data_IF_721179319689
#
_entry.id   IF_721179319689
#
_cell.length_a   1.000
_cell.length_b   1.000
_cell.length_c   1.000
_cell.angle_alpha   90.00
_cell.angle_beta   90.00
_cell.angle_gamma   90.00
#
_symmetry.space_group_name_H-M   'P 1'
#
loop_
_entity.id
_entity.type
_entity.pdbx_description
1 polymer ?
#
# COMPACT_ATOMS: atom_id res chain seq x y z
N UNK A 1 -2.70 -22.08 1.69
CA UNK A 1 -3.15 -21.69 3.60
C UNK A 1 -3.01 -19.90 3.34
N UNK A 2 -2.48 -18.95 2.50
CA UNK A 2 -2.86 -17.87 2.41
C UNK A 2 -4.13 -17.69 0.93
N UNK A 3 -4.31 -17.94 0.02
CA UNK A 3 -5.45 -18.49 -0.84
C UNK A 3 -6.78 -18.31 -0.42
N UNK A 4 -6.63 -19.70 0.95
CA UNK A 4 -7.99 -19.81 1.08
C UNK A 4 -8.08 -19.32 2.79
N UNK A 5 -7.34 -18.15 3.52
CA UNK A 5 -7.88 -17.34 4.58
C UNK A 5 -7.99 -15.61 3.74
N UNK A 6 -7.28 -14.77 2.78
CA UNK A 6 -6.77 -13.98 2.46
C UNK A 6 -7.63 -13.24 1.23
N UNK A 7 -8.07 -14.75 0.39
CA UNK A 7 -8.64 -14.14 -1.29
C UNK A 7 -10.37 -14.18 -0.50
N UNK A 8 -11.12 -13.55 -1.44
CA UNK A 8 -12.61 -13.75 -1.07
C UNK A 8 -13.10 -15.20 -1.68
N UNK A 9 -14.11 -16.17 -1.07
CA UNK A 9 -14.27 -16.96 -1.35
C UNK A 9 -15.69 -17.33 -0.55
N UNK A 10 -16.59 -18.47 -0.82
CA UNK A 10 -17.69 -19.09 -0.21
C UNK A 10 -17.69 -19.75 1.05
N UNK A 11 -16.37 -19.65 1.38
CA UNK A 11 -15.57 -20.86 2.52
C UNK A 11 -15.91 -20.57 3.88
N UNK A 12 -16.05 -21.30 5.12
CA UNK A 12 -15.67 -21.37 6.02
C UNK A 12 -14.52 -20.19 6.42
N UNK A 13 -14.62 -19.40 7.42
CA UNK A 13 -13.25 -18.52 7.89
C UNK A 13 -12.42 -17.88 6.69
N UNK A 14 -13.37 -17.84 5.28
CA UNK A 14 -12.85 -17.21 4.56
C UNK A 14 -13.63 -15.50 4.15
N UNK A 15 -12.44 -14.73 3.66
CA UNK A 15 -12.99 -12.96 3.70
C UNK A 15 -13.86 -12.87 2.54
N UNK A 16 -15.05 -12.42 2.69
CA UNK A 16 -16.48 -12.14 2.10
C UNK A 16 -16.39 -10.86 1.18
N UNK A 17 -15.02 -10.28 1.13
CA UNK A 17 -14.97 -9.09 0.51
C UNK A 17 -13.95 -8.80 -0.13
N UNK A 18 -13.50 -8.22 -1.50
CA UNK A 18 -12.70 -7.83 -2.00
C UNK A 18 -11.20 -7.34 -1.21
N UNK A 19 -9.81 -7.88 -1.37
CA UNK A 19 -8.97 -7.69 -0.95
C UNK A 19 -7.98 -7.05 -1.82
N UNK A 20 -7.05 -5.94 -1.51
CA UNK A 20 -6.41 -5.20 -2.54
C UNK A 20 -4.88 -5.66 -1.69
N UNK A 21 -3.81 -6.38 -2.44
CA UNK A 21 -3.01 -6.85 -1.55
C UNK A 21 -1.02 -5.82 -1.66
N UNK A 22 -0.30 -5.24 -1.04
CA UNK A 22 0.32 -4.55 -1.33
C UNK A 22 1.93 -5.15 -1.03
N UNK A 23 2.77 -5.27 -1.01
CA UNK A 23 3.95 -5.60 -0.65
C UNK A 23 4.98 -5.09 0.74
N UNK A 24 5.47 -5.61 1.22
CA UNK A 24 6.59 -4.82 2.43
C UNK A 24 7.56 -5.51 1.97
N UNK A 25 9.04 -4.48 2.36
CA UNK A 25 10.47 -5.36 2.14
C UNK A 25 10.90 -6.95 2.64
N UNK A 26 9.61 -7.54 3.99
CA UNK A 26 10.17 -8.58 4.28
C UNK A 26 9.37 -9.93 3.17
N UNK A 27 8.37 -9.19 2.19
CA UNK A 27 7.68 -10.36 1.32
C UNK A 27 9.37 -10.12 -0.07
N UNK A 28 9.79 -9.49 -0.16
CA UNK A 28 11.00 -9.21 -1.60
C UNK A 28 12.32 -8.54 -1.26
N UNK A 29 12.87 -8.91 0.50
CA UNK A 29 13.95 -8.38 0.54
C UNK A 29 14.61 -10.15 0.74
N UNK A 30 16.00 -10.34 0.36
CA UNK A 30 16.48 -11.79 0.66
C UNK A 30 17.23 -11.24 2.18
N UNK A 31 16.41 -10.97 2.31
CA UNK A 31 17.09 -10.41 4.01
C UNK A 31 17.57 -11.88 4.69
N UNK A 32 18.22 -11.73 5.35
CA UNK A 32 19.07 -12.60 6.38
C UNK A 32 19.37 -13.86 6.51
N UNK A 33 20.63 -14.75 6.23
CA UNK A 33 21.03 -15.46 6.76
C UNK A 33 20.81 -17.09 5.85
N UNK A 34 20.28 -16.68 5.24
CA UNK A 34 19.92 -18.17 4.69
C UNK A 34 19.53 -17.71 2.91
N UNK A 35 20.39 -17.22 2.12
CA UNK A 35 19.69 -16.46 0.86
C UNK A 35 19.00 -17.50 -0.28
N UNK A 36 19.13 -18.93 0.28
CA UNK A 36 18.46 -19.87 -0.52
C UNK A 36 16.91 -19.54 -0.46
N UNK A 37 16.83 -20.02 0.45
CA UNK A 37 15.21 -19.98 1.18
C UNK A 37 14.68 -18.39 0.74
N UNK A 38 15.26 -17.72 1.12
CA UNK A 38 14.10 -16.07 0.45
C UNK A 38 14.25 -15.84 -0.23
N UNK A 39 15.46 -15.82 -1.61
CA UNK A 39 15.10 -15.91 -2.62
C UNK A 39 13.72 -16.82 -3.78
N UNK A 40 13.46 -17.76 -3.16
CA UNK A 40 12.56 -18.79 -3.40
C UNK A 40 11.14 -18.11 -2.64
N UNK A 41 11.29 -17.86 -1.72
CA UNK A 41 10.09 -16.92 -0.70
C UNK A 41 9.72 -15.73 -2.14
N UNK A 42 10.62 -15.01 -2.18
CA UNK A 42 10.88 -13.62 -2.81
C UNK A 42 9.85 -13.87 -4.26
N UNK A 43 10.78 -15.01 -4.89
CA UNK A 43 9.81 -15.47 -6.13
C UNK A 43 8.71 -15.94 -5.99
N UNK A 44 8.33 -16.22 -5.02
CA UNK A 44 6.56 -17.15 -4.77
C UNK A 44 6.28 -15.94 -4.78
N UNK A 45 5.89 -14.79 -3.85
CA UNK A 45 5.24 -14.23 -3.41
C UNK A 45 5.21 -12.69 -4.18
N UNK A 46 6.42 -13.14 -5.41
CA UNK A 46 6.21 -11.82 -7.15
C UNK A 46 5.58 -12.34 -7.86
N UNK A 47 5.36 -13.85 -8.05
CA UNK A 47 4.80 -14.46 -9.20
C UNK A 47 3.31 -14.83 -8.23
N UNK A 48 2.95 -15.22 -6.81
CA UNK A 48 1.80 -14.65 -5.99
C UNK A 48 0.75 -13.88 -6.94
N UNK A 49 1.63 -12.49 -6.55
CA UNK A 49 1.08 -10.64 -6.78
C UNK A 49 1.18 -10.67 -8.07
N UNK A 50 2.09 -11.09 -8.93
CA UNK A 50 1.54 -11.01 -10.15
C UNK A 50 0.40 -11.34 -11.10
N UNK A 51 0.16 -12.41 -10.58
CA UNK A 51 -0.99 -14.00 -10.64
C UNK A 51 -2.11 -13.02 -10.48
N UNK A 52 -2.44 -12.54 -9.38
CA UNK A 52 -3.28 -11.95 -8.78
C UNK A 52 -3.96 -10.56 -9.49
N UNK A 53 -2.64 -10.32 -9.54
CA UNK A 53 -2.97 -8.20 -9.84
C UNK A 53 -3.59 -8.45 -11.42
N UNK A 54 -2.82 -9.50 -12.36
CA UNK A 54 -3.60 -9.74 -13.78
C UNK A 54 -5.38 -10.25 -13.20
N UNK A 55 -5.77 -11.05 -12.45
CA UNK A 55 -6.92 -11.86 -12.20
C UNK A 55 -7.96 -10.38 -11.85
N UNK A 56 -7.19 -9.55 -10.99
CA UNK A 56 -8.04 -8.78 -10.72
C UNK A 56 -8.22 -7.49 -11.74
N UNK A 57 -7.24 -7.54 -12.86
CA UNK A 57 -7.23 -6.26 -13.78
C UNK A 57 -8.34 -7.34 -15.22
N UNK A 58 -8.08 -8.51 -15.31
CA UNK A 58 -9.33 -9.36 -16.16
C UNK A 58 -11.14 -9.45 -15.25
N UNK A 59 -11.16 -9.37 -13.68
CA UNK A 59 -12.01 -9.26 -13.08
C UNK A 59 -12.87 -7.73 -13.08
N UNK A 60 -12.08 -6.59 -13.62
CA UNK A 60 -12.25 -4.99 -13.74
C UNK A 60 -12.40 -4.28 -12.12
N UNK A 61 -11.79 -5.43 -11.51
CA UNK A 61 -11.34 -4.56 -9.71
C UNK A 61 -10.62 -3.97 -9.76
N UNK A 62 -9.15 -3.49 -10.28
CA UNK A 62 -8.33 -2.61 -10.70
C UNK A 62 -8.25 -1.86 -11.96
N UNK A 63 -7.52 -0.87 -12.01
CA UNK A 63 -7.99 0.39 -13.35
C UNK A 63 -6.67 0.25 -13.95
N UNK A 64 -5.79 0.27 -13.09
CA UNK A 64 -4.05 0.41 -13.91
C UNK A 64 -3.26 -0.72 -13.30
N UNK A 65 -2.28 -0.97 -14.24
CA UNK A 65 -0.86 -1.58 -13.40
C UNK A 65 0.08 -0.98 -13.96
N UNK A 66 1.52 -0.68 -13.30
CA UNK A 66 2.35 -0.59 -13.14
C UNK A 66 3.45 -1.77 -13.37
N UNK A 67 3.55 -2.46 -14.33
CA UNK A 67 3.80 -4.23 -14.06
C UNK A 67 5.34 -3.89 -13.61
N UNK A 68 6.29 -3.26 -13.76
CA UNK A 68 7.85 -3.45 -13.17
C UNK A 68 7.34 -3.31 -11.81
N UNK A 69 6.84 -2.24 -10.87
CA UNK A 69 6.62 -2.46 -9.67
C UNK A 69 5.80 -2.83 -9.27
N UNK A 70 4.69 -3.47 -9.72
CA UNK A 70 3.31 -3.97 -9.42
C UNK A 70 2.77 -3.19 -8.57
N UNK A 71 3.01 -1.61 -8.73
CA UNK A 71 1.53 -0.78 -8.20
C UNK A 71 0.32 -0.62 -9.26
N UNK A 72 -0.63 -0.31 -8.29
CA UNK A 72 -1.49 -0.24 -9.16
C UNK A 72 -2.81 0.39 -8.53
N UNK A 73 -3.29 0.86 -9.35
CA UNK A 73 -4.71 1.78 -8.75
C UNK A 73 -6.52 1.22 -8.99
N UNK A 74 -7.43 1.50 -8.39
CA UNK A 74 -8.84 0.82 -8.94
C UNK A 74 -9.80 2.47 -7.86
N UNK A 75 -10.98 2.00 -8.32
CA UNK A 75 -11.72 3.32 -7.42
C UNK A 75 -12.58 2.45 -6.47
N UNK A 76 -13.16 3.28 -5.60
CA UNK A 76 -14.12 2.35 -4.55
C UNK A 76 -15.22 3.73 -3.98
N UNK A 77 -16.24 3.42 -4.29
CA UNK A 77 -17.24 4.70 -3.44
C UNK A 77 -16.89 6.17 -4.14
N UNK A 78 -16.32 6.07 -5.32
CA UNK A 78 -16.39 7.74 -5.71
C UNK A 78 -14.95 8.04 -5.20
N UNK A 79 -13.89 7.04 -4.61
CA UNK A 79 -12.71 7.23 -4.44
C UNK A 79 -11.39 6.85 -5.05
N UNK A 80 -10.49 7.17 -5.70
CA UNK A 80 -9.22 6.39 -6.12
C UNK A 80 -7.83 6.19 -5.72
N UNK A 81 -8.25 4.94 -5.40
CA UNK A 81 -6.92 4.17 -4.57
C UNK A 81 -5.41 4.04 -5.22
N UNK A 82 -4.64 4.63 -4.49
CA UNK A 82 -3.13 4.46 -5.35
C UNK A 82 -2.56 3.16 -4.67
N UNK A 83 -2.27 2.29 -5.18
CA UNK A 83 -0.99 1.21 -3.89
C UNK A 83 0.20 1.55 -4.61
N UNK A 84 0.95 2.04 -3.68
CA UNK A 84 2.65 2.34 -4.01
C UNK A 84 3.35 1.46 -4.25
N UNK A 85 3.62 0.47 -3.86
CA UNK A 85 3.79 -1.26 -3.45
C UNK A 85 4.69 -0.39 -1.81
N UNK A 86 6.39 -1.14 -2.46
CA UNK A 86 7.09 -0.28 -1.30
C UNK A 86 7.56 0.92 -0.64
N UNK A 87 7.54 1.50 -1.91
CA UNK A 87 7.66 3.53 -2.41
C UNK A 87 7.53 3.76 -3.62
N UNK A 88 7.36 4.86 -3.59
CA UNK A 88 7.16 5.74 -4.51
C UNK A 88 8.91 6.07 -5.12
N UNK A 89 9.00 5.65 -6.92
CA UNK A 89 10.29 5.90 -7.40
C UNK A 89 11.42 5.01 -7.07
N UNK A 90 10.90 3.84 -5.95
CA UNK A 90 11.83 2.72 -5.96
C UNK A 90 12.34 1.95 -7.12
N UNK A 91 14.14 1.77 -7.14
CA UNK A 91 14.48 1.54 -8.57
C UNK A 91 15.08 -0.03 -7.52
N UNK A 92 15.31 -0.43 -6.49
CA UNK A 92 16.06 -1.26 -6.15
C UNK A 92 15.84 -2.89 -6.53
N UNK A 93 14.38 -2.84 -7.06
CA UNK A 93 13.66 -4.14 -7.58
C UNK A 93 12.63 -3.82 -8.52
N UNK A 94 12.78 -2.76 -8.95
CA UNK A 94 12.05 -2.62 -10.22
C UNK A 94 11.81 -1.40 -10.71
N UNK A 95 11.33 -0.43 -11.58
CA UNK A 95 11.71 0.32 -12.63
C UNK A 95 10.61 1.43 -11.74
N UNK A 96 11.27 2.73 -12.01
CA UNK A 96 10.95 3.62 -10.81
C UNK A 96 8.90 3.58 -11.18
N UNK A 97 7.90 3.86 -11.04
CA UNK A 97 6.89 4.20 -10.74
C UNK A 97 6.36 5.49 -10.88
N UNK A 98 6.96 6.40 -10.60
CA UNK A 98 7.02 7.59 -10.27
C UNK A 98 6.10 8.72 -11.67
N UNK A 99 6.41 8.36 -12.94
CA UNK A 99 5.99 8.75 -13.84
C UNK A 99 4.12 8.14 -13.69
N UNK A 100 4.45 6.77 -13.62
CA UNK A 100 3.33 6.16 -13.97
C UNK A 100 2.21 6.42 -12.87
N UNK A 101 2.56 7.17 -11.52
CA UNK A 101 1.75 7.59 -10.58
C UNK A 101 0.71 8.84 -11.15
N UNK A 102 1.98 9.62 -12.01
CA UNK A 102 1.31 10.63 -12.51
C UNK A 102 0.23 11.12 -13.69
N UNK A 103 0.76 10.08 -14.61
CA UNK A 103 0.16 9.74 -15.69
C UNK A 103 -1.89 9.23 -15.28
N UNK A 104 -1.29 7.93 -14.17
CA UNK A 104 -2.66 7.20 -13.24
C UNK A 104 -3.20 8.57 -12.58
N UNK A 105 -2.77 9.01 -12.20
CA UNK A 105 -3.69 10.10 -11.32
C UNK A 105 -4.29 11.24 -12.64
N UNK A 106 -3.33 11.80 -13.50
CA UNK A 106 -3.81 12.42 -14.39
C UNK A 106 -5.03 11.92 -14.75
N UNK A 107 -4.94 10.87 -15.18
CA UNK A 107 -6.16 9.77 -15.91
C UNK A 107 -7.14 9.69 -15.04
N UNK A 108 -7.27 9.42 -13.80
CA UNK A 108 -8.60 9.12 -13.08
C UNK A 108 -8.98 9.70 -12.17
N UNK A 109 -7.93 10.45 -11.72
CA UNK A 109 -8.47 11.53 -10.33
C UNK A 109 -8.38 13.15 -10.75
N UNK A 110 -8.56 13.36 -12.29
CA UNK A 110 -8.55 14.84 -12.50
C UNK A 110 -9.82 15.40 -13.05
N UNK A 111 -10.88 14.76 -12.30
CA UNK A 111 -12.11 15.27 -11.60
C UNK A 111 -12.39 15.73 -10.49
N UNK A 112 -11.28 15.99 -9.41
CA UNK A 112 -11.24 16.59 -8.22
C UNK A 112 -11.84 15.44 -7.53
N UNK A 113 -11.97 13.91 -7.58
CA UNK A 113 -12.10 12.84 -6.54
C UNK A 113 -11.30 12.49 -5.50
N UNK A 114 -11.59 12.32 -4.28
CA UNK A 114 -10.50 12.12 -3.18
C UNK A 114 -9.78 10.96 -3.68
N UNK A 115 -8.24 10.77 -3.27
CA UNK A 115 -7.58 9.86 -3.54
C UNK A 115 -7.04 9.46 -2.45
N UNK A 116 -6.47 7.90 -2.02
CA UNK A 116 -5.91 7.41 -1.16
C UNK A 116 -4.94 7.17 -1.53
N UNK A 117 -3.91 7.21 -1.20
CA UNK A 117 -2.36 6.89 -1.46
C UNK A 117 -2.09 5.55 -0.54
N UNK A 118 -1.21 4.20 -0.78
CA UNK A 118 -0.66 3.51 0.25
C UNK A 118 0.53 3.17 -0.23
N UNK A 119 1.57 3.24 0.34
CA UNK A 119 3.04 2.14 0.12
C UNK A 119 3.47 2.12 1.58
N UNK A 120 4.53 1.04 1.51
CA UNK A 120 5.16 0.19 2.60
C UNK A 120 5.75 1.31 3.38
N UNK A 121 6.78 1.72 2.85
CA UNK A 121 7.76 2.85 3.47
C UNK A 121 7.23 4.06 3.82
N UNK A 122 7.47 4.77 5.01
CA UNK A 122 7.01 5.75 5.25
C UNK A 122 7.89 7.04 5.92
N UNK A 123 7.67 8.12 6.54
CA UNK A 123 8.13 9.27 6.44
C UNK A 123 9.58 9.23 8.08
N UNK A 124 9.76 8.00 8.58
CA UNK A 124 10.36 7.85 9.65
C UNK A 124 12.16 8.02 9.15
N UNK A 125 12.84 8.45 9.74
CA UNK A 125 14.24 8.27 9.47
C UNK A 125 14.75 7.04 9.25
N UNK A 126 13.91 6.23 9.89
CA UNK A 126 14.89 4.79 9.21
C UNK A 126 14.46 4.45 7.90
N UNK A 127 13.36 4.83 7.62
CA UNK A 127 12.72 4.40 5.97
C UNK A 127 13.67 5.48 5.08
N UNK A 128 14.29 6.45 5.61
CA UNK A 128 15.43 7.44 4.34
C UNK A 128 16.58 6.62 4.06
N UNK A 129 16.59 5.40 4.24
CA UNK A 129 17.77 4.87 3.56
C UNK A 129 17.21 4.34 2.33
N UNK A 130 15.83 4.11 2.05
CA UNK A 130 15.18 3.09 1.30
C UNK A 130 14.68 3.80 0.19
N UNK A 131 13.88 4.88 0.77
CA UNK A 131 13.24 6.05 0.30
C UNK A 131 13.30 7.50 0.42
N UNK A 132 14.72 8.19 -0.12
CA UNK A 132 15.22 9.32 -0.12
C UNK A 132 13.90 10.42 0.17
N UNK A 133 14.28 11.25 0.94
CA UNK A 133 13.82 13.07 0.42
C UNK A 133 13.41 13.33 -0.59
N UNK A 134 14.54 13.45 -1.79
CA UNK A 134 14.44 13.51 -3.19
C UNK A 134 12.88 12.48 -3.53
N UNK A 135 12.76 11.49 -3.36
CA UNK A 135 11.53 10.69 -4.12
C UNK A 135 10.42 11.00 -3.21
N UNK A 136 10.50 11.90 -1.53
CA UNK A 136 9.24 11.95 -1.23
C UNK A 136 9.01 13.14 -1.46
N UNK A 137 9.62 14.22 -1.51
CA UNK A 137 9.35 15.49 -2.89
C UNK A 137 8.55 15.11 -3.83
N UNK A 138 9.45 14.61 -4.49
CA UNK A 138 9.14 13.90 -5.76
C UNK A 138 7.61 13.62 -5.84
N UNK A 139 6.90 12.78 -5.12
CA UNK A 139 5.94 12.36 -5.26
C UNK A 139 4.84 13.13 -4.65
N UNK A 140 4.89 13.81 -3.48
CA UNK A 140 4.26 15.14 -2.60
C UNK A 140 3.99 16.05 -3.93
N UNK A 141 5.09 16.41 -4.84
CA UNK A 141 4.98 17.68 -5.79
C UNK A 141 3.66 16.43 -7.55
N UNK A 142 3.50 15.63 -6.60
CA UNK A 142 2.69 15.43 -7.93
C UNK A 142 1.13 15.07 -7.23
N UNK A 143 0.93 14.41 -5.64
CA UNK A 143 -0.10 14.25 -5.46
C UNK A 143 -0.45 15.82 -4.98
N UNK A 144 0.11 17.02 -4.36
CA UNK A 144 -0.67 18.21 -4.27
C UNK A 144 -1.24 18.62 -4.86
N UNK A 145 -1.25 18.31 -6.23
CA UNK A 145 -2.39 18.40 -7.38
C UNK A 145 -3.48 17.92 -7.97
N UNK A 146 -3.78 17.32 -6.65
CA UNK A 146 -4.90 16.00 -6.62
C UNK A 146 -5.52 16.24 -5.19
N UNK A 147 -7.07 15.83 -4.95
CA UNK A 147 -7.51 15.54 -3.79
C UNK A 147 -6.97 14.85 -2.89
N UNK A 148 -5.84 14.61 -2.38
CA UNK A 148 -5.58 13.78 -1.54
C UNK A 148 -6.13 13.45 -0.25
N UNK A 149 -6.66 12.73 0.02
CA UNK A 149 -7.46 12.44 1.42
C UNK A 149 -7.17 12.26 2.63
N UNK A 150 -6.24 10.77 2.08
CA UNK A 150 -5.25 9.89 2.99
C UNK A 150 -4.57 9.47 2.70
N UNK A 151 -2.91 9.33 3.34
CA UNK A 151 -1.95 8.59 2.90
C UNK A 151 -1.34 7.58 4.00
N UNK A 152 -1.55 5.94 3.35
CA UNK A 152 -1.07 4.97 4.93
C UNK A 152 0.24 4.60 4.28
N UNK A 153 1.00 4.05 5.09
CA UNK A 153 2.07 3.38 5.22
C UNK A 153 2.41 2.69 6.51
N UNK A 154 2.93 1.74 6.47
CA UNK A 154 3.73 0.52 7.46
C UNK A 154 5.06 0.94 8.13
N UNK A 155 6.08 -0.40 8.29
CA UNK A 155 7.22 -0.61 8.19
C UNK A 155 7.65 -0.25 10.04
N UNK A 156 7.57 0.27 10.09
CA UNK A 156 7.91 0.52 11.60
C UNK A 156 7.35 -0.15 12.84
N UNK A 157 6.09 -0.99 12.20
CA UNK A 157 5.32 -1.59 13.19
C UNK A 157 4.68 -1.01 14.46
N UNK A 158 4.68 0.65 14.36
CA UNK A 158 3.97 1.31 15.56
C UNK A 158 2.53 2.32 15.05
N UNK A 159 1.64 2.41 15.93
CA UNK A 159 0.80 3.07 15.34
C UNK A 159 1.02 4.75 15.62
N UNK A 160 1.07 5.67 14.63
CA UNK A 160 1.38 6.86 14.94
C UNK A 160 0.79 7.37 13.74
N UNK A 161 0.54 8.90 13.47
CA UNK A 161 0.45 10.00 12.55
C UNK A 161 1.27 10.79 12.42
N UNK A 162 2.06 10.54 11.70
CA UNK A 162 3.29 11.42 11.14
C UNK A 162 2.66 12.58 10.16
N UNK A 163 2.81 14.03 9.77
CA UNK A 163 2.50 14.83 9.33
C UNK A 163 4.05 15.10 7.92
N UNK A 164 3.59 15.46 7.11
CA UNK A 164 4.20 15.75 6.14
C UNK A 164 3.85 16.64 4.78
N UNK A 165 4.28 18.00 4.74
CA UNK A 165 4.17 19.06 3.99
C UNK A 165 2.30 19.28 4.15
N UNK A 166 1.55 19.48 5.14
CA UNK A 166 0.44 19.42 5.70
C UNK A 166 -0.61 18.32 5.50
N UNK A 167 -0.40 17.09 5.14
CA UNK A 167 -0.82 15.79 5.05
C UNK A 167 -0.62 15.21 6.13
N UNK A 168 -1.49 14.21 6.78
CA UNK A 168 -1.73 13.00 7.76
C UNK A 168 -1.23 12.23 7.23
N UNK A 169 0.07 11.45 7.80
CA UNK A 169 0.11 9.96 7.20
C UNK A 169 0.08 9.12 8.65
N UNK A 170 -0.69 7.99 7.99
CA UNK A 170 -1.33 7.31 8.47
C UNK A 170 -0.64 5.62 8.74
N UNK A 171 -0.13 5.18 9.92
CA UNK A 171 0.88 3.93 10.24
C UNK A 171 0.17 3.25 11.65
N UNK A 172 -0.44 1.90 11.04
CA UNK A 172 -0.79 0.90 11.72
C UNK A 172 -0.02 0.49 12.59
N UNK A 173 0.21 -0.26 13.28
CA UNK A 173 0.72 -1.43 14.38
C UNK A 173 0.34 -2.90 13.68
N UNK A 174 1.15 -3.84 13.18
CA UNK A 174 0.91 -4.60 12.78
C UNK A 174 0.58 -6.30 13.71
N UNK A 175 1.40 -5.76 15.29
CA UNK A 175 1.03 -6.89 16.46
C UNK A 175 2.35 -7.66 16.26
N UNK A 176 3.13 -7.61 15.07
CA UNK A 176 4.25 -8.70 14.92
C UNK A 176 5.92 -7.73 15.71
N UNK A 177 5.89 -8.67 17.13
CA UNK A 177 6.73 -8.69 17.88
C UNK A 177 7.28 -7.38 18.60
N UNK A 178 6.08 -6.57 18.57
CA UNK A 178 6.27 -5.03 18.32
C UNK A 178 5.91 -4.82 20.34
N UNK A 179 6.70 -4.34 20.50
CA UNK A 179 6.67 -3.48 22.51
C UNK A 179 5.33 -3.13 23.12
N UNK A 180 4.67 -2.77 22.19
CA UNK A 180 3.63 -2.13 21.88
C UNK A 180 2.33 -2.54 22.60
N UNK A 181 2.45 -4.01 21.41
CA UNK A 181 1.73 -5.15 22.34
C UNK A 181 0.02 -5.48 21.34
N UNK A 182 -0.28 -4.18 20.93
CA UNK A 182 -1.69 -4.06 20.05
C UNK A 182 -1.54 -4.06 18.78
N UNK A 183 -2.32 -5.19 17.96
CA UNK A 183 -2.52 -4.75 16.52
C UNK A 183 -3.18 -3.86 16.49
N UNK A 184 -3.19 -2.96 15.49
CA UNK A 184 -4.42 -1.81 14.82
C UNK A 184 -4.74 -1.85 13.55
N UNK A 185 -5.80 -1.21 13.32
CA UNK A 185 -5.70 -1.19 11.70
C UNK A 185 -6.80 -0.02 11.48
N UNK A 186 -6.78 0.65 10.50
CA UNK A 186 -7.47 2.28 10.11
C UNK A 186 -9.21 1.62 9.18
N UNK A 187 -10.07 2.48 9.73
CA UNK A 187 -11.16 1.94 8.82
C UNK A 187 -11.43 3.75 8.10
N UNK A 188 -11.23 3.72 6.55
CA UNK A 188 -12.34 4.97 5.77
C UNK A 188 -13.38 5.02 5.79
N UNK A 189 -14.01 5.53 6.36
CA UNK A 189 -15.33 6.00 6.06
C UNK A 189 -15.23 6.62 4.58
N UNK A 190 -16.19 6.91 3.59
CA UNK A 190 -16.36 7.13 2.25
C UNK A 190 -17.72 7.89 2.24
N UNK A 191 -17.87 9.61 2.37
CA UNK A 191 -19.40 9.68 2.25
C UNK A 191 -19.21 10.88 1.32
N UNK A 192 -19.34 10.48 -0.13
CA UNK A 192 -19.37 11.19 -1.39
C UNK A 192 -17.99 11.89 -1.17
N UNK A 193 -17.60 13.14 -1.36
CA UNK A 193 -15.96 13.33 -1.50
C UNK A 193 -15.33 13.03 -0.54
N UNK A 194 -16.10 13.03 0.83
CA UNK A 194 -15.19 13.36 2.06
C UNK A 194 -14.95 12.16 2.57
N UNK A 195 -13.41 11.55 2.76
CA UNK A 195 -13.11 10.79 3.30
C UNK A 195 -12.35 11.14 5.06
N UNK A 196 -12.71 9.97 5.79
CA UNK A 196 -12.74 9.92 7.68
C UNK A 196 -11.23 8.81 7.63
N UNK A 197 -10.79 8.86 8.17
CA UNK A 197 -9.88 7.55 8.94
C UNK A 197 -10.40 7.81 10.40
N UNK A 198 -10.68 6.73 10.93
CA UNK A 198 -10.42 5.68 12.21
C UNK A 198 -9.70 4.95 12.77
N UNK A 199 -8.76 5.14 13.52
CA UNK A 199 -7.79 3.72 14.21
C UNK A 199 -8.33 2.67 14.96
N UNK A 200 -8.46 1.84 15.03
CA UNK A 200 -8.94 0.53 16.01
C UNK A 200 -8.20 0.09 16.58
N UNK A 201 -7.77 -0.32 17.68
CA UNK A 201 -6.63 -1.59 18.24
C UNK A 201 -7.36 -2.43 18.51
N UNK A 202 -7.05 -3.76 18.28
CA UNK A 202 -7.16 -5.12 18.76
C UNK A 202 -6.68 -5.47 19.43
N UNK A 203 -7.81 -5.04 21.32
CA UNK A 203 -7.04 -6.03 22.27
C UNK A 203 -6.96 -7.06 22.60
N UNK A 204 -6.08 -7.63 23.16
CA UNK A 204 -6.26 -9.02 23.69
C UNK A 204 -6.92 -8.67 24.84
N UNK A 205 -8.62 -9.97 24.81
CA UNK A 205 -9.29 -10.21 25.81
C UNK A 205 -8.60 -11.22 26.42
#
# INVERSE_FOLDING_TARGET
LYRQRWERGPGYRQIHYDTYPTFSNHDISPESGRPDQNRIGMEFNLHYLDSTLLDMKQAGRILNIHRSSRSYSFDIGGVHFVCGQLAAGDTTYCESNMQWIADDLKKYASDGKPVVYVQHYGFDAWALEWWTEEQRTQLFDILEHYNLAAFFVGHTHTKSVQHYRGYDIHQVNNAWRDDDGNASFDVLQIKGKRVTVETYEVLDG
#
